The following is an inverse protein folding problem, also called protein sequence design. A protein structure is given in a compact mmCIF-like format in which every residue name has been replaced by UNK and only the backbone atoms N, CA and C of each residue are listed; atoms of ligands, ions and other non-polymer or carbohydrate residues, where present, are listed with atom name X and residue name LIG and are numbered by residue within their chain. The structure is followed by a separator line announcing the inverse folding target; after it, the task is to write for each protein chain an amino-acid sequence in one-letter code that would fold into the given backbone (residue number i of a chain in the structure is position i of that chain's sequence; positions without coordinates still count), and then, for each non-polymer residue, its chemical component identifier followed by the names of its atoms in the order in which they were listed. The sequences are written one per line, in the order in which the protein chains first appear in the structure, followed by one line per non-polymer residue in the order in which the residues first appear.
data_IF_675321941281
#
_entry.id   IF_675321941281
#
_cell.length_a   1.000
_cell.length_b   1.000
_cell.length_c   1.000
_cell.angle_alpha   90.00
_cell.angle_beta   90.00
_cell.angle_gamma   90.00
#
_symmetry.space_group_name_H-M   'P 1'
#
loop_
_entity.id
_entity.type
_entity.pdbx_description
1 polymer ?
#
# COMPACT_ATOMS: atom_id res chain seq x y z
N UNK A 1 -14.10 -17.99 -5.62
CA UNK A 1 -13.34 -18.02 -7.02
C UNK A 1 -13.61 -15.99 -6.87
N UNK A 2 -12.72 -15.35 -7.26
CA UNK A 2 -12.90 -13.97 -7.53
C UNK A 2 -13.39 -13.25 -8.55
N UNK A 3 -14.54 -12.37 -8.13
CA UNK A 3 -14.89 -11.53 -8.99
C UNK A 3 -14.10 -10.55 -9.94
N UNK A 4 -14.72 -10.42 -10.96
CA UNK A 4 -14.04 -9.31 -11.88
C UNK A 4 -13.73 -8.26 -11.45
N UNK A 5 -14.48 -7.31 -10.66
CA UNK A 5 -14.95 -6.13 -9.83
C UNK A 5 -14.05 -6.30 -8.89
N UNK A 6 -13.91 -7.26 -7.89
CA UNK A 6 -12.58 -7.49 -7.13
C UNK A 6 -11.07 -7.51 -7.49
N UNK A 7 -11.06 -7.77 -8.59
CA UNK A 7 -9.59 -7.55 -9.30
C UNK A 7 -9.36 -6.39 -9.91
N UNK A 8 -10.41 -5.65 -10.24
CA UNK A 8 -9.94 -4.43 -10.68
C UNK A 8 -9.80 -3.47 -9.70
N UNK A 9 -10.78 -3.51 -8.19
CA UNK A 9 -10.61 -2.73 -7.43
C UNK A 9 -9.14 -2.92 -6.94
N UNK A 10 -8.83 -3.91 -6.66
CA UNK A 10 -7.43 -4.08 -6.23
C UNK A 10 -6.24 -3.90 -7.59
N UNK A 11 -6.27 -3.77 -8.74
CA UNK A 11 -5.40 -2.82 -9.90
C UNK A 11 -5.54 -1.24 -9.66
N UNK A 12 -6.39 -0.39 -9.41
CA UNK A 12 -6.39 0.46 -8.64
C UNK A 12 -5.91 0.62 -7.54
N UNK A 13 -5.86 -0.22 -6.61
CA UNK A 13 -4.95 0.07 -5.35
C UNK A 13 -3.63 -0.47 -5.76
N UNK A 14 -3.17 -1.23 -6.79
CA UNK A 14 -2.26 -1.32 -6.97
C UNK A 14 -1.31 -0.33 -7.78
N UNK A 15 -1.83 0.41 -8.56
CA UNK A 15 -1.31 1.57 -9.16
C UNK A 15 -1.20 2.58 -8.17
N UNK A 16 -1.57 3.00 -6.94
CA UNK A 16 -1.18 4.10 -6.38
C UNK A 16 0.28 3.24 -5.07
N UNK A 17 -0.28 2.45 -5.22
CA UNK A 17 1.20 1.57 -4.22
C UNK A 17 2.28 1.78 -5.23
N UNK A 18 2.18 0.64 -6.24
CA UNK A 18 3.16 1.48 -7.66
C UNK A 18 4.04 2.82 -7.73
N UNK A 19 3.13 3.54 -8.12
CA UNK A 19 3.35 4.97 -8.09
C UNK A 19 3.97 5.70 -6.88
N UNK A 20 3.89 4.86 -5.26
CA UNK A 20 4.71 5.31 -4.02
C UNK A 20 6.03 4.35 -4.18
N UNK A 21 6.00 3.18 -4.83
CA UNK A 21 7.23 1.95 -4.76
C UNK A 21 8.53 2.94 -5.48
N UNK A 22 9.55 2.93 -4.37
CA UNK A 22 10.86 3.22 -4.83
C UNK A 22 11.58 1.99 -6.04
N UNK A 23 11.79 2.04 -7.24
CA UNK A 23 12.43 1.37 -7.75
C UNK A 23 11.86 0.79 -9.00
N UNK A 24 12.37 -0.13 -9.49
CA UNK A 24 11.59 -0.85 -11.21
C UNK A 24 10.42 -1.87 -10.54
N UNK A 25 9.51 -2.04 -11.87
CA UNK A 25 8.74 -2.56 -12.04
C UNK A 25 8.98 -4.03 -11.54
N UNK A 26 10.24 -5.14 -12.08
CA UNK A 26 10.55 -6.29 -11.35
C UNK A 26 10.66 -6.20 -9.64
N UNK A 27 10.95 -5.05 -9.62
CA UNK A 27 11.46 -5.33 -7.78
C UNK A 27 10.22 -5.06 -7.04
N UNK A 28 9.45 -3.92 -7.43
CA UNK A 28 7.89 -4.13 -7.38
C UNK A 28 6.80 -5.65 -7.65
N UNK A 29 7.23 -6.58 -8.45
CA UNK A 29 6.29 -7.88 -8.80
C UNK A 29 6.87 -8.65 -7.57
N UNK A 30 8.71 -8.50 -7.30
CA UNK A 30 8.69 -9.26 -6.36
C UNK A 30 8.59 -9.02 -5.13
N UNK A 31 8.17 -7.66 -4.92
CA UNK A 31 7.47 -7.66 -3.22
C UNK A 31 5.98 -7.59 -3.05
N UNK A 32 5.21 -7.96 -4.22
CA UNK A 32 3.92 -8.69 -4.23
C UNK A 32 4.28 -10.23 -4.33
N UNK A 33 5.08 -11.07 -5.17
CA UNK A 33 5.64 -12.17 -5.00
C UNK A 33 5.03 -13.22 -5.81
N UNK A 34 4.76 -12.02 -7.15
CA UNK A 34 4.43 -12.41 -8.13
C UNK A 34 5.77 -12.33 -9.63
N UNK A 35 5.81 -13.43 -10.29
CA UNK A 35 6.68 -12.41 -11.36
C UNK A 35 6.77 -11.83 -12.27
N UNK A 36 7.89 -11.11 -13.02
CA UNK A 36 7.74 -9.33 -13.58
C UNK A 36 7.21 -9.35 -14.95
N UNK A 37 6.91 -10.60 -15.86
CA UNK A 37 6.00 -11.17 -16.41
C UNK A 37 4.59 -10.84 -15.80
N UNK A 38 4.23 -11.63 -14.95
CA UNK A 38 3.21 -11.18 -15.14
C UNK A 38 2.74 -10.38 -14.32
N UNK A 39 3.22 -9.69 -13.31
CA UNK A 39 3.30 -8.46 -13.33
C UNK A 39 2.20 -7.12 -14.47
N UNK A 40 3.43 -6.97 -15.29
CA UNK A 40 3.96 -6.27 -16.52
C UNK A 40 2.10 -6.39 -17.39
N UNK A 41 1.84 -7.61 -17.74
CA UNK A 41 0.56 -8.32 -18.22
C UNK A 41 -0.96 -7.66 -17.30
N UNK A 42 -0.47 -7.92 -16.12
CA UNK A 42 -1.30 -7.93 -15.31
C UNK A 42 -1.90 -6.31 -14.94
N UNK A 43 -0.82 -5.43 -15.04
CA UNK A 43 -0.89 -3.95 -15.40
C UNK A 43 -1.33 -3.72 -17.12
N UNK A 44 -1.39 -4.72 -17.60
CA UNK A 44 -2.04 -4.06 -18.89
C UNK A 44 -3.33 -4.46 -18.91
N UNK A 45 -4.22 -5.09 -18.07
CA UNK A 45 -5.34 -5.03 -17.75
C UNK A 45 -5.68 -6.86 -17.80
N UNK A 46 -5.00 -7.49 -18.13
CA UNK A 46 -5.13 -9.29 -18.31
C UNK A 46 -5.53 -9.55 -17.44
N UNK A 47 -6.69 -9.52 -16.74
CA UNK A 47 -7.48 -10.11 -15.39
C UNK A 47 -7.64 -12.01 -15.53
N UNK A 48 -7.25 -12.91 -16.47
CA UNK A 48 -8.31 -13.92 -16.91
C UNK A 48 -6.69 -14.87 -16.89
N UNK A 49 -6.18 -15.60 -16.11
CA UNK A 49 -5.82 -16.54 -16.07
C UNK A 49 -3.94 -16.58 -15.66
N UNK A 50 -3.37 -15.29 -15.54
CA UNK A 50 -2.30 -14.60 -15.48
C UNK A 50 -1.72 -14.93 -14.42
N UNK A 51 -2.63 -14.45 -13.19
CA UNK A 51 -2.24 -14.91 -11.85
C UNK A 51 -3.33 -15.94 -11.24
N UNK A 52 -3.07 -16.45 -10.42
CA UNK A 52 -4.00 -17.55 -9.94
C UNK A 52 -5.22 -16.26 -8.42
N UNK A 53 -6.39 -17.08 -8.37
CA UNK A 53 -7.32 -16.30 -7.29
C UNK A 53 -6.75 -16.03 -6.32
N UNK A 54 -5.17 -17.42 -5.66
CA UNK A 54 -4.85 -16.86 -4.40
C UNK A 54 -3.62 -15.94 -4.67
N UNK A 55 -3.03 -15.58 -5.58
CA UNK A 55 -2.15 -14.58 -5.64
C UNK A 55 -2.89 -13.12 -5.84
N UNK A 56 -4.13 -13.18 -6.27
CA UNK A 56 -4.81 -12.31 -6.37
C UNK A 56 -4.98 -11.79 -4.48
N UNK A 57 -5.86 -12.56 -4.00
CA UNK A 57 -6.11 -12.22 -2.55
C UNK A 57 -4.83 -12.07 -1.62
N UNK A 58 -3.29 -12.72 -1.88
CA UNK A 58 -2.31 -12.18 -1.25
C UNK A 58 -2.12 -10.88 -1.39
N UNK A 59 -2.12 -10.63 -2.93
CA UNK A 59 -1.94 -9.03 -3.35
C UNK A 59 -2.83 -7.73 -2.24
N UNK A 60 -3.82 -8.54 -2.40
CA UNK A 60 -5.00 -7.32 -2.10
C UNK A 60 -4.83 -7.17 -0.47
N UNK A 61 -4.22 -8.26 0.35
CA UNK A 61 -4.26 -7.82 1.44
C UNK A 61 -2.63 -7.35 1.92
N UNK A 62 -1.60 -7.79 1.08
CA UNK A 62 -0.14 -6.52 1.08
C UNK A 62 -0.65 -5.22 0.87
N UNK A 63 -1.49 -5.24 -0.17
CA UNK A 63 -1.66 -3.50 -0.35
C UNK A 63 -2.89 -2.63 0.44
N UNK A 64 -3.53 -3.69 1.63
CA UNK A 64 -4.44 -3.15 2.34
C UNK A 64 -5.56 -2.85 1.55
N UNK A 65 -6.29 -3.58 0.29
CA UNK A 65 -7.81 -3.81 -0.05
C UNK A 65 -8.64 -4.27 0.71
N UNK A 66 -9.50 -3.81 1.34
CA UNK A 66 -10.69 -3.81 1.85
C UNK A 66 -11.74 -4.85 0.48
N UNK A 67 -11.65 -6.22 1.28
CA UNK A 67 -12.79 -6.97 0.25
C UNK A 67 -14.04 -7.07 0.47
N UNK A 68 -14.56 -6.79 1.46
CA UNK A 68 -15.67 -6.27 1.97
C UNK A 68 -16.30 -5.05 1.39
N UNK A 69 -17.48 -5.65 1.04
CA UNK A 69 -18.73 -4.17 1.04
C UNK A 69 -18.73 -3.62 1.94
N UNK A 70 -17.79 -3.21 2.96
CA UNK A 70 -17.98 -2.22 4.41
C UNK A 70 -17.76 -1.21 3.93
N UNK A 71 -18.47 0.30 3.87
CA UNK A 71 -17.45 1.07 3.84
C UNK A 71 -16.33 1.95 4.02
N UNK A 72 -15.62 2.57 3.55
CA UNK A 72 -14.33 2.29 3.63
C UNK A 72 -14.12 3.63 5.00
N UNK A 73 -13.13 2.89 5.69
CA UNK A 73 -12.71 3.37 6.62
C UNK A 73 -11.83 4.46 6.48
N UNK A 74 -12.61 6.27 6.45
CA UNK A 74 -11.58 7.17 6.20
C UNK A 74 -10.69 7.72 7.67
N UNK A 75 -9.39 8.22 7.14
CA UNK A 75 -8.20 9.11 8.09
C UNK A 75 -8.82 9.82 8.81
N UNK A 76 -8.96 10.19 9.85
CA UNK A 76 -9.42 10.92 10.87
C UNK A 76 -8.03 11.98 10.79
N UNK A 77 -7.95 13.36 10.72
CA UNK A 77 -6.79 14.32 10.74
C UNK A 77 -7.13 14.87 12.18
N UNK A 78 -6.42 14.28 13.15
CA UNK A 78 -6.25 14.41 14.83
C UNK A 78 -4.66 15.07 14.81
N UNK A 79 -4.81 15.97 15.69
CA UNK A 79 -3.49 16.55 16.24
C UNK A 79 -2.29 15.67 16.42
N UNK A 80 -2.56 14.60 16.67
CA UNK A 80 -1.56 13.40 16.87
C UNK A 80 -1.31 13.27 15.72
N UNK A 81 -2.08 12.92 14.38
CA UNK A 81 -1.96 12.48 13.04
C UNK A 81 -1.00 13.64 12.44
N UNK A 82 -1.19 14.59 12.29
CA UNK A 82 -0.59 15.95 11.95
C UNK A 82 1.21 15.93 12.48
N UNK A 83 0.79 15.79 13.84
CA UNK A 83 2.23 15.63 14.27
C UNK A 83 3.44 14.85 14.17
N UNK A 84 2.58 13.58 14.25
CA UNK A 84 3.41 12.31 13.61
C UNK A 84 3.68 12.41 12.17
N UNK A 85 3.19 13.25 11.42
CA UNK A 85 3.42 13.00 10.07
C UNK A 85 4.53 14.36 9.52
N UNK A 86 4.04 15.19 10.57
CA UNK A 86 5.15 16.56 10.26
C UNK A 86 6.66 15.94 10.49
N UNK A 87 6.64 14.80 11.70
CA UNK A 87 7.67 14.18 11.90
C UNK A 87 8.69 13.41 10.72
N UNK A 88 7.51 12.44 10.32
CA UNK A 88 8.10 11.55 9.32
C UNK A 88 8.53 12.58 7.92
N UNK A 89 7.69 13.39 8.06
CA UNK A 89 7.93 13.90 6.58
C UNK A 89 9.47 14.74 6.56
N UNK A 90 9.81 15.66 8.22
CA UNK A 90 11.22 15.91 8.59
C UNK A 90 12.55 14.73 8.02
N UNK A 91 12.35 13.72 8.72
CA UNK A 91 13.03 12.73 8.53
C UNK A 91 13.21 11.99 7.31
N UNK A 92 12.00 11.78 6.38
CA UNK A 92 12.00 11.78 5.17
C UNK A 92 12.97 12.73 4.17
N UNK A 93 12.63 13.93 4.24
CA UNK A 93 13.04 14.97 3.64
C UNK A 93 14.48 15.36 3.93
N UNK A 94 14.88 15.51 4.97
CA UNK A 94 16.60 15.34 6.26
C UNK A 94 17.23 13.90 6.33
N UNK A 95 16.85 13.35 5.46
CA UNK A 95 17.37 11.78 5.60
C UNK A 95 17.74 11.59 7.10
N UNK A 96 17.08 11.68 7.83
CA UNK A 96 17.35 11.55 9.15
C UNK A 96 16.24 10.12 10.06
N UNK A 97 16.83 10.04 11.32
CA UNK A 97 16.27 8.80 12.00
C UNK A 97 15.52 9.45 13.43
N UNK A 98 14.79 9.42 14.01
CA UNK A 98 14.23 9.87 14.77
C UNK A 98 12.73 8.19 15.54
N UNK A 99 13.34 8.71 16.97
CA UNK A 99 12.22 7.22 17.65
C UNK A 99 11.03 8.28 18.23
N UNK A 100 10.09 7.74 18.05
CA UNK A 100 8.39 7.91 18.05
C UNK A 100 7.97 7.48 19.76
N UNK A 101 8.57 7.45 20.84
CA UNK A 101 8.07 6.85 21.81
C UNK A 101 7.13 7.92 22.67
N UNK A 102 5.75 7.71 22.82
CA UNK A 102 4.47 8.00 23.87
C UNK A 102 3.86 6.87 24.12
N UNK A 103 2.76 7.21 24.61
CA UNK A 103 1.34 6.15 25.37
C UNK A 103 1.01 5.36 24.19
N UNK A 104 0.64 4.26 24.53
CA UNK A 104 0.18 3.17 23.30
C UNK A 104 -1.31 3.99 22.86
N UNK A 105 -2.12 3.04 21.98
CA UNK A 105 -3.23 3.58 21.11
C UNK A 105 -3.53 5.17 21.10
N UNK A 106 -2.47 5.57 21.05
CA UNK A 106 -2.70 7.26 20.28
C UNK A 106 -2.77 7.51 18.76
N UNK A 107 -2.47 6.46 17.85
CA UNK A 107 -2.28 6.10 16.57
C UNK A 107 -0.54 6.13 16.28
N UNK A 108 0.24 6.16 16.62
CA UNK A 108 1.60 6.04 16.55
C UNK A 108 1.64 5.23 15.13
N UNK A 109 1.57 3.84 15.57
CA UNK A 109 1.80 2.59 14.29
C UNK A 109 0.55 2.90 13.18
N UNK A 110 -0.33 3.39 13.35
CA UNK A 110 -1.51 3.70 12.01
C UNK A 110 -0.91 5.38 11.54
N UNK A 111 -0.73 6.17 12.11
CA UNK A 111 0.18 7.30 11.25
C UNK A 111 1.57 6.67 10.23
N UNK A 112 1.89 6.12 11.03
CA UNK A 112 3.32 5.58 10.29
C UNK A 112 2.60 4.89 9.29
N UNK A 113 1.95 3.66 9.02
CA UNK A 113 1.30 2.58 8.43
C UNK A 113 0.74 3.62 6.99
N UNK A 114 -0.45 4.39 7.13
CA UNK A 114 -0.84 5.18 6.51
C UNK A 114 0.15 6.42 6.06
N UNK A 115 1.50 7.08 6.72
CA UNK A 115 2.38 7.47 5.74
C UNK A 115 3.18 6.79 4.97
N UNK A 116 3.35 5.63 4.88
CA UNK A 116 4.02 4.54 4.19
C UNK A 116 3.18 4.41 3.25
N UNK A 117 1.88 4.42 3.41
CA UNK A 117 0.84 3.84 2.43
C UNK A 117 0.95 5.05 1.22
N UNK A 118 1.37 6.24 1.85
CA UNK A 118 0.38 7.20 0.82
C UNK A 118 1.64 8.17 0.36
N UNK A 119 3.21 8.22 0.44
CA UNK A 119 4.54 8.65 0.63
C UNK A 119 5.02 8.27 -0.48
N UNK A 120 5.72 8.54 -1.41
CA UNK A 120 6.72 8.09 -1.88
C UNK A 120 7.90 7.11 -1.58
N UNK A 121 8.72 6.17 -1.73
CA UNK A 121 10.00 5.90 -1.13
C UNK A 121 9.97 5.87 -0.04
N UNK A 122 8.67 5.21 0.40
CA UNK A 122 8.56 4.72 2.39
C UNK A 122 8.17 3.54 2.12
N UNK A 123 8.65 2.15 2.98
CA UNK A 123 8.76 0.90 3.08
C UNK A 123 8.04 0.45 4.02
#
# INVERSE_FOLDING_TARGET
MITKEIKQKILKALEVSRSNFAGSDSKFAVSLGIASSQYSRTKNGELDRVISDAQWMSIARKIGVNLNDTTEWKTANTPVFQFITTQLEACQAGSLSAMLCDMSDIGKSYSAKHYAATHKGVV
#
